data_IF_995168645459
#
_entry.id   IF_995168645459
#
_cell.length_a   1.000
_cell.length_b   1.000
_cell.length_c   1.000
_cell.angle_alpha   90.00
_cell.angle_beta   90.00
_cell.angle_gamma   90.00
#
_symmetry.space_group_name_H-M   'P 1'
#
loop_
_entity.id
_entity.type
_entity.pdbx_description
1 polymer ?
#
# COMPACT_ATOMS: atom_id res chain seq x y z
N UNK A 1 -25.27 26.38 -16.57
CA UNK A 1 -23.97 25.27 -17.21
C UNK A 1 -22.99 26.40 -17.48
N UNK A 2 -22.28 26.48 -16.79
CA UNK A 2 -20.75 27.15 -17.52
C UNK A 2 -20.32 26.90 -18.49
N UNK A 3 -19.99 27.64 -19.46
CA UNK A 3 -19.36 27.89 -20.81
C UNK A 3 -17.59 27.26 -20.77
N UNK A 4 -17.34 26.07 -21.56
CA UNK A 4 -16.27 25.34 -21.68
C UNK A 4 -15.17 26.32 -22.29
N UNK A 5 -14.93 27.35 -21.95
CA UNK A 5 -13.65 28.42 -22.81
C UNK A 5 -12.87 28.69 -21.62
N UNK A 6 -12.30 27.15 -21.25
CA UNK A 6 -11.39 27.59 -20.32
C UNK A 6 -9.45 26.91 -20.99
N UNK A 7 -9.19 27.60 -20.96
CA UNK A 7 -7.81 27.62 -21.65
C UNK A 7 -7.31 25.92 -21.79
N UNK A 8 -7.44 25.12 -22.90
CA UNK A 8 -6.75 24.00 -23.04
C UNK A 8 -5.54 24.08 -22.52
N UNK A 9 -4.98 22.77 -21.58
CA UNK A 9 -3.65 22.23 -21.12
C UNK A 9 -3.07 21.59 -22.08
N UNK A 10 -2.06 22.83 -22.80
CA UNK A 10 -0.70 22.05 -23.86
C UNK A 10 0.53 22.07 -22.49
N UNK A 11 0.56 20.73 -22.66
CA UNK A 11 1.83 20.19 -21.99
C UNK A 11 2.95 20.10 -23.14
N UNK A 12 3.65 21.10 -22.77
CA UNK A 12 5.03 21.69 -24.05
C UNK A 12 6.07 20.71 -24.09
N UNK A 13 5.99 19.57 -22.97
CA UNK A 13 7.23 18.50 -22.55
C UNK A 13 6.75 17.29 -23.59
N UNK A 14 7.57 17.02 -24.09
CA UNK A 14 7.63 15.89 -25.15
C UNK A 14 7.38 14.42 -24.14
N UNK A 15 6.77 13.33 -24.71
CA UNK A 15 6.48 12.43 -23.71
C UNK A 15 7.69 12.03 -23.63
N UNK A 16 8.14 11.34 -22.28
CA UNK A 16 9.22 10.23 -22.59
C UNK A 16 8.73 8.78 -22.23
N UNK A 17 9.27 8.30 -23.32
CA UNK A 17 8.68 6.49 -23.26
C UNK A 17 9.36 5.80 -22.27
N UNK A 18 8.68 4.97 -21.05
CA UNK A 18 8.89 4.18 -20.52
C UNK A 18 8.40 3.32 -20.67
N UNK A 19 9.85 1.92 -20.58
CA UNK A 19 9.54 0.62 -21.27
C UNK A 19 8.80 -0.22 -20.12
N UNK A 20 7.50 -0.90 -21.41
CA UNK A 20 6.29 -1.83 -20.49
C UNK A 20 7.21 -2.72 -19.73
N UNK A 21 7.29 -2.75 -18.65
CA UNK A 21 7.76 -3.74 -17.71
C UNK A 21 6.53 -4.70 -17.51
N UNK A 22 6.70 -5.95 -17.67
CA UNK A 22 5.77 -7.24 -17.06
C UNK A 22 6.26 -7.29 -16.02
N UNK A 23 4.71 -7.44 -15.32
CA UNK A 23 5.33 -7.94 -13.54
C UNK A 23 5.65 -9.91 -14.13
N UNK A 24 6.93 -9.29 -13.17
CA UNK A 24 7.67 -10.88 -13.10
C UNK A 24 6.74 -11.83 -12.82
N UNK A 25 5.95 -12.82 -13.43
CA UNK A 25 5.03 -13.73 -12.90
C UNK A 25 6.06 -14.92 -12.39
N UNK A 26 7.05 -14.75 -11.24
CA UNK A 26 7.50 -15.73 -10.49
C UNK A 26 5.85 -16.34 -9.83
N UNK A 27 5.92 -17.13 -9.75
CA UNK A 27 5.12 -18.31 -8.83
C UNK A 27 6.12 -18.43 -7.96
N UNK A 28 6.06 -18.21 -6.76
CA UNK A 28 7.39 -18.58 -5.50
C UNK A 28 7.24 -20.04 -5.65
N UNK A 29 8.17 -20.73 -6.35
CA UNK A 29 8.51 -21.96 -5.96
C UNK A 29 9.35 -22.05 -5.17
N UNK A 30 9.19 -20.67 -3.66
CA UNK A 30 10.30 -20.48 -2.45
C UNK A 30 9.26 -21.85 -1.63
N UNK A 31 10.14 -22.43 -0.69
CA UNK A 31 9.80 -23.16 0.19
C UNK A 31 8.93 -22.43 1.08
N UNK A 32 7.94 -23.58 1.10
CA UNK A 32 7.10 -23.45 2.09
C UNK A 32 6.84 -22.24 3.36
N UNK A 33 6.44 -21.34 3.77
CA UNK A 33 6.22 -20.16 4.88
C UNK A 33 6.71 -21.34 6.14
N UNK A 34 7.74 -20.93 6.35
CA UNK A 34 8.37 -21.57 7.83
C UNK A 34 7.97 -21.34 9.00
N UNK A 35 7.03 -19.93 9.04
CA UNK A 35 6.66 -19.50 10.43
C UNK A 35 5.28 -20.34 11.06
N UNK A 36 4.94 -19.62 12.26
CA UNK A 36 3.75 -20.39 12.41
C UNK A 36 2.57 -19.38 11.85
N UNK A 37 1.77 -20.06 10.90
CA UNK A 37 0.53 -19.71 10.23
C UNK A 37 -0.13 -19.13 11.11
N UNK A 38 -1.01 -19.80 12.29
CA UNK A 38 -1.96 -19.05 13.01
C UNK A 38 -1.83 -17.96 13.77
N UNK A 39 -0.63 -17.82 14.40
CA UNK A 39 -0.11 -16.78 14.51
C UNK A 39 0.16 -15.61 13.82
N UNK A 40 1.18 -16.05 12.90
CA UNK A 40 1.26 -14.98 11.23
C UNK A 40 -0.31 -14.21 10.98
N UNK A 41 -1.26 -15.26 10.54
CA UNK A 41 -2.56 -14.83 10.32
C UNK A 41 -3.31 -14.34 11.16
N UNK A 42 -3.39 -14.25 12.80
CA UNK A 42 -3.95 -13.94 13.89
C UNK A 42 -3.23 -12.31 14.07
N UNK A 43 -2.15 -11.97 13.49
CA UNK A 43 -1.28 -10.77 13.56
C UNK A 43 -1.72 -10.24 12.87
N UNK A 44 -1.45 -10.30 11.11
CA UNK A 44 -2.15 -9.93 9.95
C UNK A 44 -4.08 -9.01 10.02
N UNK A 45 -4.85 -10.27 10.66
CA UNK A 45 -6.13 -9.50 10.95
C UNK A 45 -6.36 -8.45 12.06
N UNK A 46 -5.27 -8.77 12.92
CA UNK A 46 -5.41 -7.53 13.97
C UNK A 46 -4.96 -6.01 13.49
N UNK A 47 -3.98 -6.26 12.45
CA UNK A 47 -3.38 -5.00 11.98
C UNK A 47 -4.46 -4.31 10.91
N UNK A 48 -4.87 -5.22 10.53
CA UNK A 48 -6.13 -5.37 9.39
C UNK A 48 -7.40 -4.46 10.11
N UNK A 49 -7.91 -4.82 11.09
CA UNK A 49 -8.71 -4.03 11.97
C UNK A 49 -8.53 -3.18 12.40
N UNK A 50 -7.33 -2.82 12.97
CA UNK A 50 -6.63 -1.43 13.86
C UNK A 50 -6.46 -0.82 12.23
N UNK A 51 -6.25 -0.74 11.64
CA UNK A 51 -5.86 -0.24 10.21
C UNK A 51 -7.36 0.60 9.60
N UNK A 52 -8.65 -0.39 9.65
CA UNK A 52 -9.85 -0.14 9.04
C UNK A 52 -10.48 0.86 10.07
N UNK A 53 -10.34 0.86 10.91
CA UNK A 53 -10.97 1.52 12.07
C UNK A 53 -11.17 3.10 12.17
N UNK A 54 -12.25 3.24 11.82
CA UNK A 54 -12.08 4.96 12.14
C UNK A 54 -11.53 5.84 12.83
N UNK A 55 -10.82 6.80 12.16
CA UNK A 55 -10.46 8.06 12.99
C UNK A 55 -11.60 8.73 13.47
N UNK A 56 -11.99 9.33 14.94
CA UNK A 56 -12.95 10.28 15.92
C UNK A 56 -13.20 11.31 14.99
N UNK A 57 -11.71 11.66 14.22
CA UNK A 57 -12.00 13.20 13.43
C UNK A 57 -11.64 12.82 12.03
N UNK A 58 -11.34 12.07 11.36
CA UNK A 58 -11.79 11.72 10.04
C UNK A 58 -12.71 12.14 9.04
N UNK A 59 -12.63 12.98 8.27
CA UNK A 59 -13.73 13.20 7.04
C UNK A 59 -14.25 11.63 6.98
N UNK A 60 -16.01 11.73 6.40
CA UNK A 60 -16.77 10.45 5.77
C UNK A 60 -15.62 10.68 4.33
N UNK A 61 -14.17 9.90 4.69
CA UNK A 61 -14.45 9.44 3.00
C UNK A 61 -14.96 8.29 2.55
N UNK A 62 -15.10 7.76 1.17
CA UNK A 62 -16.19 6.54 0.67
C UNK A 62 -15.33 5.18 1.12
N UNK A 63 -13.95 5.27 1.26
CA UNK A 63 -12.69 4.57 1.40
C UNK A 63 -11.89 4.51 2.20
N UNK A 64 -11.09 3.42 2.23
CA UNK A 64 -9.69 3.69 3.28
C UNK A 64 -8.47 2.57 2.44
N UNK A 65 -7.54 3.32 2.30
CA UNK A 65 -6.13 3.18 1.98
C UNK A 65 -5.00 2.40 2.89
N UNK A 66 -5.35 0.97 2.49
CA UNK A 66 -4.47 0.04 3.41
C UNK A 66 -3.39 -0.02 2.75
N UNK A 67 -2.13 0.10 3.23
CA UNK A 67 -0.33 -0.51 2.79
C UNK A 67 -0.47 -1.94 3.32
N UNK A 68 -0.02 -2.85 2.30
CA UNK A 68 0.50 -3.85 2.60
C UNK A 68 1.94 -4.44 2.01
N UNK A 69 2.90 -4.66 3.03
CA UNK A 69 4.21 -4.46 3.54
C UNK A 69 4.66 -5.84 3.23
N UNK A 70 5.59 -6.54 2.31
CA UNK A 70 6.15 -7.63 1.97
C UNK A 70 7.58 -7.85 3.19
N UNK A 71 7.51 -9.23 3.19
CA UNK A 71 9.09 -9.48 4.11
C UNK A 71 10.42 -8.78 3.00
N UNK A 72 11.35 -8.76 3.21
CA UNK A 72 12.48 -8.26 2.61
C UNK A 72 13.04 -9.33 1.84
N UNK A 73 13.14 -8.94 0.85
CA UNK A 73 13.21 -9.68 -1.07
C UNK A 73 12.38 -10.52 -1.14
N UNK A 74 11.08 -10.72 -0.88
CA UNK A 74 9.67 -11.11 -1.46
C UNK A 74 9.24 -9.91 -2.08
N UNK A 75 8.20 -10.34 -3.15
CA UNK A 75 7.48 -10.01 -4.14
C UNK A 75 5.73 -10.59 -3.26
N UNK A 76 4.71 -9.31 -2.88
CA UNK A 76 3.43 -9.64 -2.73
C UNK A 76 2.84 -9.93 -4.22
N UNK A 77 1.68 -10.68 -3.83
CA UNK A 77 1.11 -11.34 -4.73
C UNK A 77 0.04 -9.84 -5.21
N UNK A 78 0.44 -9.42 -5.77
CA UNK A 78 -0.24 -8.05 -6.91
C UNK A 78 -2.07 -8.49 -6.97
N UNK A 79 -1.55 -9.61 -8.14
CA UNK A 79 -3.23 -9.72 -8.58
C UNK A 79 -4.04 -10.63 -7.37
N UNK A 80 -3.36 -11.04 -6.50
CA UNK A 80 -4.81 -11.26 -5.31
C UNK A 80 -4.60 -9.53 -4.50
N UNK A 81 -4.13 -8.46 -4.24
CA UNK A 81 -4.22 -7.24 -3.75
C UNK A 81 -5.38 -6.48 -5.01
N UNK A 82 -5.08 -6.90 -6.22
CA UNK A 82 -6.65 -6.14 -6.92
C UNK A 82 -7.29 -6.73 -7.50
N UNK A 83 -8.34 -6.12 -7.21
CA UNK A 83 -9.84 -7.13 -7.43
C UNK A 83 -10.45 -6.56 -8.58
N UNK A 84 -10.00 -7.35 -10.29
CA UNK A 84 -10.63 -7.18 -11.45
C UNK A 84 -12.02 -7.61 -11.42
N UNK A 85 -12.95 -6.24 -10.66
CA UNK A 85 -14.23 -7.25 -10.95
C UNK A 85 -15.26 -5.94 -11.11
N UNK A 86 -16.40 -6.01 -11.40
CA UNK A 86 -17.38 -5.01 -12.20
C UNK A 86 -17.81 -4.59 -10.77
N UNK A 87 -18.19 -3.21 -10.70
CA UNK A 87 -18.43 -2.21 -9.20
C UNK A 87 -17.36 -2.10 -8.13
N UNK A 88 -17.89 -1.38 -7.24
CA UNK A 88 -17.00 -0.54 -6.39
C UNK A 88 -16.27 -2.21 -5.50
N UNK A 89 -14.48 -2.19 -5.90
CA UNK A 89 -14.19 -3.56 -5.36
C UNK A 89 -12.72 -2.75 -4.46
N UNK A 90 -11.94 -3.60 -3.72
CA UNK A 90 -10.67 -3.28 -3.38
C UNK A 90 -9.79 -3.23 -4.84
N UNK A 91 -9.06 -1.93 -4.95
CA UNK A 91 -8.35 -1.38 -5.60
C UNK A 91 -6.83 -1.34 -5.63
N UNK A 92 -5.65 -1.93 -6.18
CA UNK A 92 -4.78 -1.87 -6.23
C UNK A 92 -4.16 -0.04 -6.83
N UNK A 93 -3.59 1.06 -5.81
CA UNK A 93 -3.11 2.25 -6.35
C UNK A 93 -2.40 2.53 -6.53
N UNK A 94 -1.13 1.53 -5.90
CA UNK A 94 0.34 2.13 -5.82
C UNK A 94 1.07 0.86 -5.59
N UNK A 95 2.24 0.75 -5.86
CA UNK A 95 3.31 -0.26 -5.92
C UNK A 95 4.38 0.44 -5.77
N UNK A 96 5.05 0.37 -4.73
CA UNK A 96 6.75 1.02 -4.55
C UNK A 96 7.74 -0.28 -3.86
N UNK A 97 8.73 0.08 -4.04
CA UNK A 97 10.20 -0.55 -3.55
C UNK A 97 10.56 0.13 -2.63
N UNK A 98 11.03 -0.38 -1.27
CA UNK A 98 11.38 0.28 -0.63
C UNK A 98 12.89 -0.01 0.02
N UNK A 99 14.22 0.08 0.33
CA UNK A 99 15.28 -0.36 0.55
C UNK A 99 14.98 -0.47 2.36
N UNK A 100 15.56 -1.86 2.85
CA UNK A 100 15.33 -1.90 4.15
C UNK A 100 16.82 -2.79 4.40
N UNK A 101 17.42 -2.74 5.71
CA UNK A 101 18.02 -3.07 6.05
C UNK A 101 18.68 -4.67 5.63
N UNK A 102 17.52 -5.59 6.03
CA UNK A 102 17.43 -6.95 5.02
C UNK A 102 17.54 -7.08 3.85
N UNK A 103 17.27 -6.44 2.91
CA UNK A 103 16.48 -6.09 1.55
C UNK A 103 15.55 -5.82 1.23
N UNK A 104 15.30 -5.56 -0.08
CA UNK A 104 14.05 -4.13 -0.87
C UNK A 104 12.95 -5.08 -0.23
N UNK A 105 11.72 -4.04 0.02
CA UNK A 105 10.29 -4.52 0.73
C UNK A 105 9.10 -4.21 -0.45
N UNK A 106 8.28 -4.97 -0.73
CA UNK A 106 7.19 -4.33 -1.67
C UNK A 106 6.29 -3.90 -0.85
N UNK A 107 5.91 -2.46 -1.36
CA UNK A 107 4.87 -1.97 -0.56
C UNK A 107 3.56 -2.15 -1.39
N UNK A 108 2.49 -2.04 -1.28
CA UNK A 108 1.30 -2.18 -2.30
C UNK A 108 0.25 -1.48 -1.38
N UNK A 109 -0.01 -0.36 -1.99
CA UNK A 109 -1.31 0.49 -1.61
C UNK A 109 -2.73 0.11 -2.19
N UNK A 110 -3.64 -0.20 -1.76
CA UNK A 110 -5.02 -0.49 -1.93
C UNK A 110 -6.22 0.43 -1.33
N UNK A 111 -7.06 1.09 -2.16
CA UNK A 111 -8.78 1.89 -1.81
C UNK A 111 -9.20 0.60 -1.45
N UNK A 112 -10.12 0.59 -0.57
CA UNK A 112 -10.88 -0.21 0.17
C UNK A 112 -11.92 0.50 -0.03
N UNK A 113 -13.42 0.30 -0.85
CA UNK A 113 -14.25 1.06 -0.43
C UNK A 113 -15.16 0.44 1.23
N UNK A 114 -15.97 1.75 1.92
CA UNK A 114 -16.53 0.95 3.11
C UNK A 114 -17.41 0.09 2.84
N UNK A 115 -17.90 -0.37 2.20
CA UNK A 115 -19.11 -1.66 1.66
C UNK A 115 -18.25 -2.90 1.30
N UNK A 116 -16.32 -2.72 1.49
CA UNK A 116 -15.99 -3.51 1.12
C UNK A 116 -15.15 -4.16 1.85
N UNK A 117 -14.47 -3.48 3.41
CA UNK A 117 -13.56 -3.99 4.20
C UNK A 117 -13.87 -5.30 4.55
N UNK A 118 -15.13 -6.47 4.24
CA UNK A 118 -14.93 -7.40 5.04
C UNK A 118 -14.43 -8.30 3.85
N UNK A 119 -13.72 -7.97 2.56
CA UNK A 119 -13.13 -8.38 1.57
C UNK A 119 -11.89 -9.75 1.83
N UNK A 120 -10.91 -8.77 2.68
CA UNK A 120 -9.27 -8.64 2.90
C UNK A 120 -9.58 -9.57 4.61
N UNK A 121 -10.26 -9.15 5.08
CA UNK A 121 -10.64 -9.75 6.21
C UNK A 121 -11.22 -11.19 6.69
N UNK A 122 -11.97 -11.08 5.72
CA UNK A 122 -12.38 -12.88 4.76
C UNK A 122 -11.20 -14.22 4.94
N UNK A 123 -11.12 -13.53 3.60
CA UNK A 123 -9.05 -14.00 3.49
C UNK A 123 -8.23 -14.71 4.50
N UNK A 124 -8.03 -13.43 5.34
CA UNK A 124 -7.18 -13.65 6.21
C UNK A 124 -7.55 -14.24 7.58
N UNK A 125 -8.86 -14.43 7.82
CA UNK A 125 -9.69 -15.54 8.48
C UNK A 125 -9.61 -16.84 8.41
N UNK A 126 -9.70 -16.98 6.61
CA UNK A 126 -9.94 -18.17 5.94
C UNK A 126 -8.25 -18.62 6.01
N UNK A 127 -7.39 -18.01 5.88
CA UNK A 127 -6.16 -18.69 6.14
C UNK A 127 -5.45 -19.00 7.53
N UNK A 128 -6.24 -18.21 8.82
CA UNK A 128 -5.93 -18.83 9.65
C UNK A 128 -6.95 -19.76 10.05
N UNK A 129 -7.78 -20.02 9.88
CA UNK A 129 -8.98 -21.43 9.69
C UNK A 129 -8.37 -22.84 8.89
N UNK A 130 -7.60 -22.49 7.88
CA UNK A 130 -6.96 -23.63 7.27
C UNK A 130 -5.11 -23.47 7.32
N UNK A 131 -4.60 -23.42 9.02
CA UNK A 131 -3.93 -23.17 8.97
C UNK A 131 -2.86 -24.70 9.24
N UNK A 132 -3.79 -25.50 9.81
CA UNK A 132 -3.29 -26.90 9.85
C UNK A 132 -3.36 -27.79 8.75
N UNK A 133 -4.18 -27.05 7.78
CA UNK A 133 -4.17 -27.98 6.21
C UNK A 133 -2.68 -27.88 5.40
N UNK A 134 -2.56 -29.16 4.59
CA UNK A 134 -1.00 -28.84 4.20
C UNK A 134 -0.90 -27.58 3.23
N UNK A 135 -2.19 -27.37 2.82
CA UNK A 135 -1.60 -25.78 2.03
C UNK A 135 -2.95 -24.79 2.65
N UNK A 136 -2.72 -23.87 3.48
CA UNK A 136 -3.56 -22.88 3.62
C UNK A 136 -3.88 -22.08 2.66
N UNK A 137 -5.23 -21.73 2.90
CA UNK A 137 -6.25 -21.13 2.16
C UNK A 137 -5.86 -19.63 2.00
N UNK A 138 -5.75 -19.02 0.48
CA UNK A 138 -4.88 -17.95 0.65
C UNK A 138 -3.16 -17.16 0.81
N UNK A 139 -3.03 -18.70 0.88
CA UNK A 139 -1.58 -19.04 1.40
C UNK A 139 -0.58 -17.96 0.33
N UNK A 140 -0.52 -17.63 -0.76
CA UNK A 140 -0.48 -16.78 -1.58
C UNK A 140 0.23 -15.69 -1.43
N UNK A 141 -1.25 -14.90 -0.92
CA UNK A 141 -1.11 -13.72 -0.46
C UNK A 141 -0.62 -13.35 0.92
N UNK A 142 -1.13 -14.32 1.69
CA UNK A 142 -0.83 -14.51 3.42
C UNK A 142 0.16 -14.15 3.58
N UNK A 143 1.40 -14.92 3.19
CA UNK A 143 2.35 -15.92 3.09
C UNK A 143 3.50 -14.42 2.95
N UNK A 144 2.90 -13.62 1.91
CA UNK A 144 4.07 -12.59 0.99
C UNK A 144 3.74 -11.00 2.06
N UNK A 145 2.71 -11.23 2.87
CA UNK A 145 2.52 -9.86 3.86
C UNK A 145 2.83 -10.39 4.83
N UNK A 146 4.21 -9.15 5.02
CA UNK A 146 4.98 -9.32 6.69
C UNK A 146 3.68 -7.91 7.58
N UNK A 147 3.33 -7.11 6.86
CA UNK A 147 2.35 -6.19 7.97
C UNK A 147 1.38 -5.54 6.94
N UNK A 148 0.51 -5.44 7.88
CA UNK A 148 -0.88 -4.84 7.21
C UNK A 148 -1.06 -3.11 8.08
N UNK A 149 -0.97 -1.91 7.01
CA UNK A 149 -1.36 -0.39 8.34
C UNK A 149 -2.12 0.45 6.92
N UNK A 150 -2.52 1.31 7.86
CA UNK A 150 -3.23 2.60 7.10
C UNK A 150 -2.29 3.52 6.56
N UNK A 151 -2.27 3.48 4.88
CA UNK A 151 -1.33 4.21 4.02
C UNK A 151 -0.60 5.43 4.45
N UNK A 152 0.34 5.68 4.26
CA UNK A 152 0.59 7.53 4.40
C UNK A 152 1.20 7.98 3.28
N UNK A 153 0.97 8.83 3.02
CA UNK A 153 0.75 10.07 1.59
C UNK A 153 1.65 9.69 1.03
N UNK A 154 3.21 9.45 1.58
CA UNK A 154 4.50 8.61 0.49
C UNK A 154 3.89 7.61 0.34
N UNK A 155 3.30 6.25 0.98
CA UNK A 155 3.03 5.34 -0.08
C UNK A 155 2.12 5.77 -1.13
N UNK A 156 1.26 6.77 -1.16
CA UNK A 156 0.34 7.10 -2.62
C UNK A 156 1.33 7.93 -3.38
N UNK A 157 2.45 7.85 -3.20
CA UNK A 157 3.25 8.64 -3.85
C UNK A 157 4.05 7.88 -5.48
N UNK A 158 3.31 7.82 -6.69
CA UNK A 158 4.08 7.33 -7.89
C UNK A 158 5.16 7.67 -8.61
N UNK A 159 5.53 9.32 -8.18
CA UNK A 159 6.71 9.83 -8.96
C UNK A 159 7.48 9.21 -8.24
N UNK A 160 9.08 9.60 -9.11
CA UNK A 160 10.42 9.63 -8.34
C UNK A 160 10.54 9.75 -6.70
N UNK A 161 10.75 9.37 -6.11
CA UNK A 161 11.11 9.66 -4.79
C UNK A 161 12.25 10.68 -3.98
N UNK A 162 13.09 11.27 -5.43
CA UNK A 162 13.89 12.92 -4.97
C UNK A 162 12.48 13.38 -5.51
N UNK A 163 11.28 13.66 -6.09
CA UNK A 163 10.46 14.82 -6.16
C UNK A 163 9.62 14.83 -5.52
N UNK A 164 9.69 13.98 -4.34
CA UNK A 164 8.72 14.21 -3.40
C UNK A 164 8.64 15.33 -2.53
N UNK A 165 7.71 16.23 -2.08
CA UNK A 165 7.85 17.40 -1.34
C UNK A 165 8.15 17.32 -0.33
N UNK A 166 9.56 18.21 0.23
CA UNK A 166 10.08 18.37 1.24
C UNK A 166 8.81 18.81 2.18
N UNK A 167 8.97 18.83 3.56
CA UNK A 167 8.57 19.32 4.20
C UNK A 167 8.42 20.89 4.02
N UNK A 168 7.41 21.52 3.86
CA UNK A 168 7.23 23.13 3.79
C UNK A 168 7.53 23.89 5.37
N UNK A 169 8.64 23.85 5.53
CA UNK A 169 8.89 24.72 6.51
C UNK A 169 8.90 24.34 8.13
N UNK A 170 10.06 23.57 8.20
CA UNK A 170 11.21 24.00 9.68
C UNK A 170 11.95 25.50 9.90
N UNK A 171 11.38 26.43 9.96
CA UNK A 171 11.99 27.35 10.32
C UNK A 171 13.13 27.33 11.05
N UNK A 172 14.24 27.88 10.49
CA UNK A 172 15.81 27.68 11.04
C UNK A 172 15.14 29.61 11.44
N UNK A 173 14.55 29.40 12.59
CA UNK A 173 15.30 30.56 13.38
C UNK A 173 16.50 30.67 13.85
N UNK A 174 17.24 30.92 13.04
CA UNK A 174 18.55 32.13 13.11
C UNK A 174 18.18 33.08 13.95
N UNK A 175 18.24 33.40 15.15
CA UNK A 175 17.86 34.77 15.47
C UNK A 175 18.91 35.86 15.30
N UNK A 176 18.56 36.66 14.75
CA UNK A 176 19.43 37.97 14.72
C UNK A 176 19.13 38.58 16.58
N UNK A 177 20.46 38.40 17.20
CA UNK A 177 20.93 39.27 18.36
C UNK A 177 21.53 40.32 17.96
N UNK A 178 21.10 41.29 17.94
CA UNK A 178 21.60 42.58 17.78
C UNK A 178 22.26 43.14 19.12
N UNK A 179 23.36 42.95 19.31
CA UNK A 179 23.72 43.25 20.84
C UNK A 179 24.73 44.91 20.42
N UNK A 180 24.00 45.72 20.46
CA UNK A 180 24.51 47.11 20.56
C UNK A 180 25.78 46.98 21.86
N UNK A 181 27.17 47.39 22.02
CA UNK A 181 27.67 48.45 22.90
C UNK A 181 28.95 49.31 22.03
#
# INVERSE_FOLDING_TARGET
MAERDRPHIVVPTDPRPEPFTIPTGGGNDGAGFSGDRRRHGAALVQQYEDAVAAEPDAPEVEGTYLSFLSFSGLELALESLDVQRLGEQPELVAVREADSANGPVQIATVDIPDGKKEYFLKRLSQYVDSADEDTARNATLVEGIQSIRRATIRELWTDADDAYPDEPGGGQMVGGLAAQA
#
